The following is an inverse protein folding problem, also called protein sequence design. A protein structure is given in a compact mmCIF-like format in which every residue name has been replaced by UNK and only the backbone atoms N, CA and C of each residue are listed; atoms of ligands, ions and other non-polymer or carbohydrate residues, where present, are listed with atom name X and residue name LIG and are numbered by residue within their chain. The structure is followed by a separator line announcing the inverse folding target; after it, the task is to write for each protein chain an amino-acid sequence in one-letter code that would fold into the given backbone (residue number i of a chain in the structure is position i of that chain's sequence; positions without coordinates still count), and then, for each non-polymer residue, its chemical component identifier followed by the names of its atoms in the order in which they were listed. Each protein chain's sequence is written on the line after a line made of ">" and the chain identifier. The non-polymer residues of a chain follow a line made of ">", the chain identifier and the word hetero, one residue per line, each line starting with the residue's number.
data_IF_613681905056
#
_entry.id   IF_613681905056
#
_cell.length_a   1.000
_cell.length_b   1.000
_cell.length_c   1.000
_cell.angle_alpha   90.00
_cell.angle_beta   90.00
_cell.angle_gamma   90.00
#
_symmetry.space_group_name_H-M   'P 1'
#
loop_
_entity.id
_entity.type
_entity.pdbx_description
1 polymer ?
#
# COMPACT_ATOMS: atom_id res chain seq x y z
N UNK A 1 -40.60 -51.09 20.59
CA UNK A 1 -39.86 -49.99 21.35
C UNK A 1 -39.86 -48.73 20.64
N UNK A 2 -40.93 -47.74 20.48
CA UNK A 2 -41.74 -47.34 21.26
C UNK A 2 -41.09 -46.30 22.52
N UNK A 3 -40.66 -45.04 22.28
CA UNK A 3 -40.95 -44.08 22.94
C UNK A 3 -40.91 -42.67 22.64
N UNK A 4 -41.42 -42.18 22.43
CA UNK A 4 -42.33 -40.64 21.94
C UNK A 4 -42.37 -39.37 23.22
N UNK A 5 -42.75 -38.48 22.18
CA UNK A 5 -43.10 -37.15 23.00
C UNK A 5 -41.60 -35.97 23.19
N UNK A 6 -41.64 -34.82 22.69
CA UNK A 6 -42.65 -33.69 22.95
C UNK A 6 -43.22 -32.48 22.19
N UNK A 7 -44.07 -31.89 21.51
CA UNK A 7 -44.12 -30.51 21.44
C UNK A 7 -44.18 -29.56 22.29
N UNK A 8 -43.70 -28.21 22.48
CA UNK A 8 -44.16 -26.86 22.74
C UNK A 8 -43.92 -26.01 22.07
N UNK A 9 -45.30 -25.78 21.94
CA UNK A 9 -45.35 -24.12 21.57
C UNK A 9 -45.30 -23.35 23.03
N UNK A 10 -44.78 -21.61 22.74
CA UNK A 10 -45.01 -20.99 23.23
C UNK A 10 -45.28 -19.44 22.25
N UNK A 11 -46.54 -19.43 22.58
CA UNK A 11 -47.33 -18.38 21.73
C UNK A 11 -47.24 -16.65 22.63
N UNK A 12 -47.41 -16.02 22.32
CA UNK A 12 -47.99 -14.71 22.99
C UNK A 12 -46.88 -14.16 23.31
N UNK A 13 -46.81 -12.47 23.34
CA UNK A 13 -47.69 -11.37 23.01
C UNK A 13 -47.00 -10.04 22.21
N UNK A 14 -47.79 -9.67 21.21
CA UNK A 14 -47.49 -7.74 20.77
C UNK A 14 -47.71 -6.53 22.20
N UNK A 15 -46.56 -5.69 21.90
CA UNK A 15 -46.85 -4.11 22.51
C UNK A 15 -46.12 -3.27 21.61
N UNK A 16 -47.13 -2.24 21.11
CA UNK A 16 -46.70 -0.53 20.63
C UNK A 16 -45.90 -0.61 19.95
N UNK A 17 -45.90 0.64 18.88
CA UNK A 17 -46.87 1.36 18.87
C UNK A 17 -46.21 2.75 19.33
N UNK A 18 -45.86 4.02 18.76
CA UNK A 18 -45.47 5.46 19.19
C UNK A 18 -43.87 5.64 19.00
N UNK A 19 -43.67 6.65 17.34
CA UNK A 19 -44.32 7.93 17.34
C UNK A 19 -42.76 8.88 18.24
N UNK A 20 -41.60 8.98 17.54
CA UNK A 20 -41.16 10.60 18.06
C UNK A 20 -40.44 10.95 16.32
N UNK A 21 -41.45 11.27 15.64
CA UNK A 21 -41.40 12.71 14.93
C UNK A 21 -41.30 13.68 16.10
N UNK A 22 -41.20 15.30 15.85
CA UNK A 22 -41.13 16.55 16.55
C UNK A 22 -40.09 16.33 17.58
N UNK A 23 -38.76 16.99 17.62
CA UNK A 23 -38.20 18.54 17.83
C UNK A 23 -38.08 19.40 16.94
N UNK A 24 -38.25 20.47 17.46
CA UNK A 24 -37.95 21.54 16.70
C UNK A 24 -38.53 22.43 15.56
N UNK A 25 -39.78 22.53 16.01
CA UNK A 25 -41.16 23.67 15.46
C UNK A 25 -39.85 25.00 16.07
N UNK A 26 -39.26 25.80 16.14
CA UNK A 26 -38.87 27.08 16.46
C UNK A 26 -39.60 28.42 15.44
N UNK A 27 -40.79 28.49 16.67
CA UNK A 27 -41.53 30.04 15.71
C UNK A 27 -40.76 30.80 15.43
N UNK A 28 -40.92 31.12 13.92
CA UNK A 28 -40.68 33.06 13.76
C UNK A 28 -41.88 33.20 13.49
N UNK A 29 -42.62 34.55 13.90
CA UNK A 29 -43.79 34.97 13.15
C UNK A 29 -43.65 35.60 11.92
N UNK A 30 -44.83 35.93 11.56
CA UNK A 30 -44.77 36.32 9.97
C UNK A 30 -45.01 38.08 10.09
N UNK A 31 -44.94 38.36 8.54
CA UNK A 31 -45.36 39.84 8.06
C UNK A 31 -45.19 40.99 8.06
N UNK A 32 -44.47 41.82 7.58
CA UNK A 32 -44.55 43.31 7.25
C UNK A 32 -44.22 43.37 5.87
N UNK A 33 -45.27 43.83 4.75
CA UNK A 33 -45.31 44.06 3.41
C UNK A 33 -44.44 45.48 3.66
N UNK A 34 -43.51 45.74 2.37
CA UNK A 34 -43.39 46.69 1.26
C UNK A 34 -42.35 46.69 0.43
N UNK A 35 -42.39 46.83 -0.84
CA UNK A 35 -41.62 47.15 -1.93
C UNK A 35 -40.67 46.52 -2.81
N UNK A 36 -41.48 46.91 -3.82
CA UNK A 36 -40.56 46.72 -5.17
C UNK A 36 -39.13 47.01 -5.17
N UNK A 37 -38.46 46.26 -5.44
CA UNK A 37 -37.55 46.44 -6.66
C UNK A 37 -36.46 44.95 -7.20
N UNK A 38 -37.07 45.18 -8.70
CA UNK A 38 -36.58 43.55 -9.38
C UNK A 38 -34.34 43.99 -9.71
N UNK A 39 -33.85 43.14 -8.95
CA UNK A 39 -32.76 42.70 -9.34
C UNK A 39 -32.32 41.64 -9.72
N UNK A 40 -32.01 41.61 -11.02
CA UNK A 40 -31.58 40.16 -11.59
C UNK A 40 -30.03 40.14 -11.33
N UNK A 41 -30.10 39.18 -10.28
CA UNK A 41 -28.79 38.71 -9.71
C UNK A 41 -28.51 37.34 -10.64
N UNK A 42 -27.56 38.31 -11.76
CA UNK A 42 -27.02 36.79 -12.38
C UNK A 42 -25.66 36.07 -11.25
N UNK A 43 -25.89 34.98 -11.24
CA UNK A 43 -25.53 33.75 -10.57
C UNK A 43 -24.28 33.12 -11.96
N UNK A 44 -22.79 33.47 -11.66
CA UNK A 44 -22.28 33.38 -12.62
C UNK A 44 -21.69 31.98 -12.22
N UNK A 45 -22.38 30.79 -11.84
CA UNK A 45 -21.78 29.60 -11.67
C UNK A 45 -20.22 29.15 -11.66
N UNK A 46 -19.21 29.75 -11.70
CA UNK A 46 -18.06 29.58 -11.84
C UNK A 46 -17.50 27.87 -11.05
N UNK A 47 -17.59 26.51 -11.61
CA UNK A 47 -17.36 25.40 -11.43
C UNK A 47 -16.25 25.43 -11.50
N UNK A 48 -15.65 25.61 -10.48
CA UNK A 48 -13.61 25.39 -10.08
C UNK A 48 -13.59 23.50 -10.04
N UNK A 49 -13.43 23.32 -11.19
CA UNK A 49 -12.86 21.76 -11.06
C UNK A 49 -11.72 21.84 -10.97
N UNK A 50 -11.63 21.39 -9.28
CA UNK A 50 -10.53 21.04 -8.53
C UNK A 50 -10.04 19.37 -8.94
N UNK A 51 -8.90 19.65 -9.99
CA UNK A 51 -8.31 18.77 -10.80
C UNK A 51 -7.52 17.83 -9.04
N UNK A 52 -7.95 17.03 -9.10
CA UNK A 52 -7.30 15.86 -7.87
C UNK A 52 -6.15 15.31 -8.53
N UNK A 53 -4.88 15.64 -7.88
CA UNK A 53 -3.54 15.49 -8.03
C UNK A 53 -3.58 13.51 -7.33
N UNK A 54 -3.86 13.25 -8.28
CA UNK A 54 -3.39 11.64 -8.60
C UNK A 54 -1.96 11.37 -7.18
N UNK A 55 -2.10 11.06 -6.12
CA UNK A 55 -1.18 11.01 -5.16
C UNK A 55 -0.68 9.43 -5.58
N UNK A 56 1.11 9.69 -5.63
CA UNK A 56 1.27 7.93 -6.10
C UNK A 56 1.64 7.52 -5.11
N UNK A 57 0.69 6.19 -4.96
CA UNK A 57 0.86 5.43 -3.98
C UNK A 57 2.13 4.94 -3.75
N UNK A 58 3.21 4.89 -3.17
CA UNK A 58 4.23 5.09 -2.47
C UNK A 58 3.97 3.17 -2.55
N UNK A 59 5.80 2.88 -2.65
CA UNK A 59 5.68 1.48 -2.98
C UNK A 59 6.79 1.32 -1.69
N UNK A 60 5.22 0.50 -1.18
CA UNK A 60 5.33 -0.51 0.19
C UNK A 60 5.53 -2.05 0.50
N UNK A 61 5.94 -2.27 1.41
CA UNK A 61 6.00 -3.61 1.92
C UNK A 61 6.07 -4.29 3.09
N UNK A 62 5.22 -5.07 3.39
CA UNK A 62 5.27 -5.23 5.17
C UNK A 62 6.15 -6.89 5.42
N UNK A 63 6.77 -6.00 6.17
CA UNK A 63 7.94 -7.27 6.66
C UNK A 63 7.58 -7.63 8.18
N UNK A 64 7.56 -8.81 8.19
CA UNK A 64 7.55 -9.54 9.56
C UNK A 64 8.07 -9.80 10.67
N UNK A 65 8.10 -8.78 11.67
CA UNK A 65 8.68 -8.62 12.56
C UNK A 65 8.50 -9.36 13.48
N UNK A 66 8.56 -10.25 13.39
CA UNK A 66 8.17 -11.73 14.66
C UNK A 66 6.76 -12.20 14.96
N UNK A 67 6.50 -12.48 16.41
CA UNK A 67 5.42 -13.45 16.75
C UNK A 67 5.22 -12.02 17.93
N UNK A 68 3.67 -12.86 18.25
CA UNK A 68 3.22 -11.55 19.41
C UNK A 68 3.05 -12.40 20.83
N UNK A 69 3.45 -12.11 21.96
CA UNK A 69 2.94 -12.14 23.18
C UNK A 69 1.47 -11.76 24.05
N UNK A 70 0.45 -12.73 23.76
CA UNK A 70 -0.75 -12.57 24.43
C UNK A 70 -0.72 -12.48 25.89
N UNK A 71 0.13 -13.24 26.18
CA UNK A 71 -0.51 -13.00 27.78
C UNK A 71 0.31 -11.78 28.47
N UNK A 72 1.36 -11.25 28.09
CA UNK A 72 1.83 -10.02 27.82
C UNK A 72 0.51 -8.85 27.87
N UNK A 73 -0.10 -8.78 27.03
CA UNK A 73 -0.90 -7.94 26.36
C UNK A 73 -2.19 -8.34 27.27
N UNK A 74 -2.70 -9.43 27.93
CA UNK A 74 -3.69 -9.48 28.86
C UNK A 74 -3.56 -9.14 29.79
N UNK A 75 -2.23 -9.57 30.29
CA UNK A 75 -2.11 -8.73 31.72
C UNK A 75 -1.80 -7.36 31.74
N UNK A 76 -0.85 -6.48 30.88
CA UNK A 76 -0.93 -4.87 30.75
C UNK A 76 -2.39 -4.70 30.68
N UNK A 77 -3.49 -4.93 30.03
CA UNK A 77 -4.53 -4.24 29.69
C UNK A 77 -5.79 -4.82 30.59
N UNK A 78 -5.84 -6.05 31.29
CA UNK A 78 -6.81 -6.45 32.47
C UNK A 78 -6.11 -6.58 33.21
N UNK A 79 -4.74 -6.52 33.93
CA UNK A 79 -4.62 -7.15 35.06
C UNK A 79 -3.74 -8.73 35.38
N UNK A 80 -2.94 -8.44 35.96
CA UNK A 80 -1.75 -9.30 36.64
C UNK A 80 -2.75 -10.96 36.36
N UNK A 81 -4.01 -11.04 36.90
CA UNK A 81 -4.93 -12.03 36.93
C UNK A 81 -5.10 -12.84 35.78
N UNK A 82 -5.29 -12.01 34.55
CA UNK A 82 -5.50 -12.55 32.78
C UNK A 82 -4.64 -12.65 32.31
N UNK A 83 -4.55 -13.93 31.95
CA UNK A 83 -3.65 -14.70 31.08
C UNK A 83 -4.30 -14.87 29.32
N UNK A 84 -3.30 -14.99 28.45
CA UNK A 84 -4.16 -15.60 27.13
C UNK A 84 -4.51 -17.16 27.08
N UNK A 85 -6.01 -17.28 26.76
CA UNK A 85 -5.89 -18.64 26.16
C UNK A 85 -6.60 -19.05 25.08
N UNK A 86 -6.68 -20.35 24.71
CA UNK A 86 -7.20 -20.62 23.39
C UNK A 86 -8.12 -21.21 23.90
N UNK A 87 -9.48 -20.78 23.42
CA UNK A 87 -11.25 -21.35 23.44
C UNK A 87 -11.27 -22.64 22.59
N UNK A 88 -10.84 -22.52 21.27
CA UNK A 88 -10.80 -23.30 20.20
C UNK A 88 -9.68 -23.38 19.58
N UNK A 89 -9.83 -23.54 18.39
CA UNK A 89 -8.33 -23.92 17.66
C UNK A 89 -7.62 -23.42 16.76
N UNK A 90 -8.47 -22.56 16.34
CA UNK A 90 -8.13 -21.44 14.89
C UNK A 90 -7.43 -19.91 15.76
N UNK A 91 -6.32 -19.32 14.92
CA UNK A 91 -5.99 -18.10 15.12
C UNK A 91 -6.83 -17.12 15.51
N UNK A 92 -8.11 -17.31 15.31
CA UNK A 92 -9.28 -16.44 16.30
C UNK A 92 -9.78 -16.73 17.38
N UNK A 93 -9.04 -17.71 17.84
CA UNK A 93 -9.99 -18.43 19.28
C UNK A 93 -9.21 -18.12 20.94
N UNK A 94 -8.66 -17.03 20.15
CA UNK A 94 -7.29 -16.34 21.39
C UNK A 94 -8.26 -15.47 22.50
N UNK A 95 -8.35 -15.41 23.44
CA UNK A 95 -9.18 -14.78 24.53
C UNK A 95 -8.22 -14.33 25.73
N UNK A 96 -8.33 -13.80 26.29
CA UNK A 96 -8.13 -13.15 28.25
C UNK A 96 -8.68 -13.67 28.68
N UNK A 97 -8.11 -14.28 29.51
CA UNK A 97 -8.95 -15.35 30.75
C UNK A 97 -8.30 -15.10 32.05
N UNK A 98 -9.04 -14.98 33.03
CA UNK A 98 -8.51 -14.95 34.57
C UNK A 98 -8.90 -15.93 35.11
N UNK A 99 -10.43 -16.44 34.79
CA UNK A 99 -11.16 -18.01 35.22
C UNK A 99 -12.13 -18.36 33.75
N UNK A 100 -12.72 -19.81 34.04
CA UNK A 100 -13.45 -19.96 33.21
C UNK A 100 -14.54 -19.28 33.49
N UNK A 101 -14.87 -18.62 32.16
CA UNK A 101 -16.76 -17.84 32.03
C UNK A 101 -15.76 -15.99 32.18
N UNK A 102 -14.68 -15.67 32.67
CA UNK A 102 -14.75 -14.39 32.63
C UNK A 102 -12.92 -14.12 31.84
N UNK A 103 -13.56 -13.63 30.35
CA UNK A 103 -13.50 -13.49 29.53
C UNK A 103 -13.04 -11.89 28.36
N UNK A 104 -12.31 -11.63 28.11
CA UNK A 104 -12.06 -10.64 27.52
C UNK A 104 -11.56 -10.95 25.95
N UNK A 105 -11.85 -9.93 25.16
CA UNK A 105 -11.41 -9.72 23.53
C UNK A 105 -9.86 -9.32 23.45
N UNK A 106 -8.96 -9.93 22.62
CA UNK A 106 -8.02 -9.67 22.35
C UNK A 106 -8.11 -9.08 21.23
N UNK A 107 -7.11 -7.81 21.33
CA UNK A 107 -6.38 -7.15 19.72
C UNK A 107 -5.34 -7.56 19.43
N UNK A 108 -5.30 -8.37 18.54
CA UNK A 108 -3.60 -8.97 18.19
C UNK A 108 -2.72 -7.65 17.56
N UNK A 109 -3.40 -6.87 16.91
CA UNK A 109 -2.59 -5.71 16.30
C UNK A 109 -2.13 -4.89 17.21
N UNK A 110 -3.45 -4.40 18.53
CA UNK A 110 -2.66 -3.40 19.99
C UNK A 110 -2.13 -4.40 20.69
N UNK A 111 -1.91 -5.67 20.50
CA UNK A 111 -0.76 -6.40 21.46
C UNK A 111 0.28 -6.22 20.53
N UNK A 112 0.39 -6.66 19.42
CA UNK A 112 1.40 -6.33 18.07
C UNK A 112 2.06 -4.68 18.68
N UNK A 113 1.44 -3.50 18.53
CA UNK A 113 1.71 -2.20 18.86
C UNK A 113 2.23 -2.09 20.19
N UNK A 114 1.80 -2.76 21.19
CA UNK A 114 2.83 -2.73 22.59
C UNK A 114 3.74 -3.16 22.69
N UNK A 115 3.93 -4.86 22.12
CA UNK A 115 5.54 -5.35 22.67
C UNK A 115 6.19 -4.63 21.98
N UNK A 116 6.39 -4.44 20.70
CA UNK A 116 7.32 -3.74 19.54
C UNK A 116 7.46 -2.00 19.81
N UNK A 117 6.40 -1.33 20.61
CA UNK A 117 7.05 0.22 20.61
C UNK A 117 6.12 0.74 19.44
N UNK A 118 5.90 0.30 18.43
CA UNK A 118 5.59 0.72 16.94
C UNK A 118 4.07 0.75 16.71
N UNK A 119 3.47 2.13 16.49
CA UNK A 119 2.74 2.34 15.52
C UNK A 119 2.25 1.98 13.90
N UNK A 120 0.94 1.91 13.71
CA UNK A 120 1.00 1.49 12.17
C UNK A 120 1.31 0.01 11.69
N UNK A 121 0.90 -0.56 13.45
CA UNK A 121 2.26 -2.03 12.74
C UNK A 121 0.15 -2.44 12.56
N UNK A 122 0.49 -3.89 11.84
CA UNK A 122 -0.32 -4.79 11.51
C UNK A 122 0.03 -5.67 12.34
N UNK A 123 -1.30 -6.97 12.43
CA UNK A 123 -1.16 -8.41 12.86
C UNK A 123 -1.89 -9.24 11.87
N UNK A 124 -1.18 -10.42 11.43
CA UNK A 124 -2.24 -11.25 10.58
C UNK A 124 -1.35 -12.70 10.87
N UNK A 125 -2.87 -13.71 10.67
CA UNK A 125 -2.31 -15.26 11.25
C UNK A 125 -1.76 -15.23 9.53
N UNK A 126 -0.73 -16.21 9.80
CA UNK A 126 -0.37 -16.81 8.23
C UNK A 126 -0.50 -17.50 8.46
N UNK A 127 -1.43 -18.60 9.01
CA UNK A 127 -2.33 -20.05 8.65
C UNK A 127 -3.61 -19.61 9.82
N UNK A 128 -4.62 -19.78 9.04
CA UNK A 128 -5.97 -19.40 9.81
C UNK A 128 -6.13 -20.64 10.85
N UNK A 129 -5.80 -21.94 10.95
CA UNK A 129 -6.37 -23.26 11.06
C UNK A 129 -4.58 -23.79 12.35
N UNK A 130 -3.69 -22.82 12.56
CA UNK A 130 -2.87 -22.94 13.47
C UNK A 130 -3.01 -21.68 14.26
N UNK A 131 -3.43 -21.98 15.61
CA UNK A 131 -3.46 -20.72 16.32
C UNK A 131 -2.62 -19.98 16.91
N UNK A 132 -1.29 -20.83 16.40
CA UNK A 132 0.10 -19.76 17.20
C UNK A 132 0.37 -19.24 15.95
N UNK A 133 0.23 -19.10 14.44
CA UNK A 133 0.52 -18.58 13.24
C UNK A 133 0.08 -16.86 13.31
N UNK A 134 -0.06 -16.17 14.44
CA UNK A 134 0.05 -14.94 14.65
C UNK A 134 1.47 -14.43 14.11
N UNK A 135 1.56 -13.15 13.78
CA UNK A 135 2.37 -12.72 13.37
C UNK A 135 2.25 -11.26 13.72
N UNK A 136 3.07 -10.28 13.44
CA UNK A 136 3.18 -9.02 13.79
C UNK A 136 3.98 -8.44 12.28
N UNK A 137 3.63 -6.90 11.60
CA UNK A 137 3.79 -6.76 10.32
C UNK A 137 4.15 -5.44 10.19
N UNK A 138 5.14 -4.34 10.06
CA UNK A 138 6.05 -3.48 10.02
C UNK A 138 5.92 -3.01 8.10
N UNK A 139 4.95 -1.74 7.86
CA UNK A 139 4.84 -1.23 6.73
C UNK A 139 6.28 -0.59 6.52
N UNK A 140 6.94 -1.31 5.38
CA UNK A 140 8.31 -0.50 5.61
C UNK A 140 7.99 0.43 3.57
N UNK A 141 8.88 1.53 3.68
CA UNK A 141 8.93 2.22 2.36
C UNK A 141 9.89 1.29 1.18
N UNK A 142 9.49 0.88 0.23
CA UNK A 142 10.29 0.51 -0.74
C UNK A 142 10.95 1.34 -1.47
N UNK A 143 11.97 1.49 -1.84
CA UNK A 143 12.77 2.39 -2.57
C UNK A 143 11.96 2.11 -4.00
N UNK A 144 11.80 3.53 -4.93
CA UNK A 144 11.32 3.20 -6.34
C UNK A 144 11.81 2.78 -6.94
N UNK A 145 11.46 1.58 -8.19
CA UNK A 145 12.28 0.97 -8.86
C UNK A 145 12.84 1.74 -9.63
N UNK A 146 14.30 0.92 -9.97
CA UNK A 146 15.16 1.68 -10.82
C UNK A 146 14.66 2.07 -12.60
N UNK A 147 14.81 3.15 -13.30
CA UNK A 147 13.79 3.47 -13.98
C UNK A 147 14.76 3.42 -15.42
N UNK A 148 14.69 2.12 -16.32
CA UNK A 148 15.71 1.69 -16.99
C UNK A 148 15.20 2.49 -18.74
N UNK A 149 16.37 3.06 -19.47
CA UNK A 149 15.93 3.33 -20.47
C UNK A 149 17.24 3.29 -21.35
N UNK A 150 16.78 2.60 -22.74
CA UNK A 150 18.04 2.55 -24.07
C UNK A 150 18.61 3.76 -24.23
N UNK A 151 19.97 3.19 -24.24
CA UNK A 151 21.12 4.24 -25.01
C UNK A 151 21.27 4.46 -26.36
N UNK A 152 21.08 5.20 -26.85
CA UNK A 152 21.83 5.19 -28.58
C UNK A 152 22.83 5.61 -28.68
N UNK A 153 23.76 4.26 -29.06
CA UNK A 153 25.20 4.28 -28.71
C UNK A 153 25.94 4.97 -30.34
N UNK A 154 25.09 5.35 -30.88
CA UNK A 154 25.56 6.18 -32.31
C UNK A 154 25.81 7.33 -32.05
N UNK A 155 24.93 8.19 -31.76
CA UNK A 155 24.72 9.57 -31.20
C UNK A 155 26.07 9.76 -30.19
N UNK A 156 26.64 8.99 -29.56
CA UNK A 156 27.81 9.19 -28.36
C UNK A 156 29.15 9.20 -29.46
N UNK A 157 29.15 8.09 -30.39
CA UNK A 157 29.86 7.88 -31.67
C UNK A 157 30.60 9.23 -32.13
N UNK A 158 28.97 9.84 -32.95
CA UNK A 158 29.04 11.38 -33.59
C UNK A 158 29.53 12.46 -32.47
N UNK A 159 29.25 11.83 -31.61
CA UNK A 159 29.22 13.32 -30.95
C UNK A 159 31.08 13.27 -29.99
N UNK A 160 31.71 11.87 -29.86
CA UNK A 160 32.67 12.03 -29.26
C UNK A 160 33.85 11.68 -30.02
N UNK A 161 33.68 11.29 -30.96
CA UNK A 161 34.70 11.37 -32.52
C UNK A 161 34.57 11.62 -33.72
N UNK A 162 33.10 12.28 -33.82
CA UNK A 162 32.94 13.06 -35.16
C UNK A 162 31.94 12.01 -35.78
N UNK A 163 30.98 12.80 -36.76
CA UNK A 163 30.19 12.39 -37.98
C UNK A 163 30.56 11.51 -38.97
N UNK A 164 31.56 11.30 -38.69
CA UNK A 164 32.37 9.94 -39.84
C UNK A 164 32.44 8.67 -38.83
N UNK A 165 31.87 8.63 -37.50
CA UNK A 165 32.21 7.74 -36.75
C UNK A 165 30.42 6.60 -36.37
N UNK A 166 30.08 5.70 -36.76
CA UNK A 166 29.00 4.91 -36.42
C UNK A 166 29.10 3.98 -35.57
N UNK A 167 27.99 3.51 -34.23
CA UNK A 167 28.07 2.37 -33.80
C UNK A 167 27.62 1.32 -34.75
N UNK A 168 28.95 0.20 -34.28
CA UNK A 168 28.75 -0.77 -35.19
C UNK A 168 28.70 -1.69 -34.15
N UNK A 169 28.32 -3.17 -34.19
CA UNK A 169 28.31 -4.46 -33.16
C UNK A 169 29.16 -5.50 -34.00
N UNK A 170 30.49 -5.81 -33.63
CA UNK A 170 31.62 -6.02 -34.44
C UNK A 170 31.29 -8.09 -33.93
N UNK A 171 30.57 -8.07 -32.68
CA UNK A 171 30.47 -9.42 -32.49
C UNK A 171 29.15 -10.12 -31.68
N UNK A 172 28.82 -10.33 -30.57
CA UNK A 172 27.58 -11.05 -30.42
C UNK A 172 26.84 -10.96 -29.05
N UNK A 173 28.10 -9.92 -28.39
CA UNK A 173 27.59 -10.05 -26.73
C UNK A 173 27.34 -8.07 -26.71
N UNK A 174 27.09 -8.07 -25.85
CA UNK A 174 26.89 -6.69 -24.90
C UNK A 174 27.84 -5.78 -25.53
N UNK A 175 29.14 -6.15 -24.98
CA UNK A 175 30.68 -5.86 -25.15
C UNK A 175 30.67 -5.16 -26.33
N UNK A 176 30.45 -5.96 -27.30
CA UNK A 176 30.79 -6.13 -28.63
C UNK A 176 30.49 -5.02 -29.87
N UNK A 177 30.14 -3.66 -29.10
CA UNK A 177 29.79 -2.48 -29.54
C UNK A 177 30.84 -1.46 -29.79
N UNK A 178 31.10 -0.95 -30.82
CA UNK A 178 32.59 0.15 -30.79
C UNK A 178 32.16 0.84 -32.11
N UNK A 179 32.47 2.23 -31.79
CA UNK A 179 32.56 3.46 -32.87
C UNK A 179 33.41 3.00 -34.25
N UNK A 180 33.07 2.96 -35.11
CA UNK A 180 34.10 2.36 -36.04
C UNK A 180 33.32 3.44 -37.56
N UNK A 181 34.87 4.59 -37.87
CA UNK A 181 34.32 4.85 -39.02
C UNK A 181 34.84 4.54 -40.33
N UNK A 182 36.01 3.28 -40.41
CA UNK A 182 36.36 2.27 -41.59
C UNK A 182 36.54 1.18 -40.53
N UNK A 183 36.11 0.11 -41.67
CA UNK A 183 36.16 -1.42 -41.26
C UNK A 183 37.96 -1.24 -40.86
N UNK A 184 38.39 -1.48 -39.20
CA UNK A 184 39.31 -1.81 -38.73
C UNK A 184 39.28 -0.43 -38.03
N UNK A 185 38.69 0.86 -38.22
CA UNK A 185 39.32 2.01 -37.59
C UNK A 185 38.29 2.21 -36.12
N UNK A 186 38.50 1.68 -35.31
CA UNK A 186 37.49 1.25 -34.39
C UNK A 186 37.85 1.99 -32.97
N UNK A 187 37.37 2.63 -31.86
CA UNK A 187 37.19 3.21 -30.87
C UNK A 187 35.98 2.16 -29.91
N UNK A 188 36.85 2.58 -28.73
CA UNK A 188 35.56 1.72 -27.48
C UNK A 188 34.75 2.46 -27.21
N UNK A 189 33.60 2.20 -26.69
CA UNK A 189 32.75 2.75 -26.69
C UNK A 189 32.48 3.17 -25.02
N UNK A 190 32.03 3.99 -24.44
CA UNK A 190 31.73 4.00 -23.12
C UNK A 190 30.47 4.17 -22.62
N UNK A 191 29.74 3.21 -22.45
CA UNK A 191 28.30 2.56 -22.25
C UNK A 191 27.32 4.48 -21.00
N UNK A 192 28.53 4.35 -19.90
CA UNK A 192 28.03 5.11 -18.68
C UNK A 192 27.85 6.72 -19.37
N UNK A 193 29.29 6.73 -20.06
CA UNK A 193 28.83 8.45 -20.83
C UNK A 193 28.27 8.61 -22.04
N UNK A 194 27.95 7.22 -22.34
CA UNK A 194 26.78 7.83 -23.65
C UNK A 194 25.65 7.90 -23.19
N UNK A 195 24.81 7.32 -21.92
CA UNK A 195 24.18 7.34 -21.18
C UNK A 195 24.04 8.44 -20.46
N UNK A 196 25.11 9.22 -19.78
CA UNK A 196 25.22 10.67 -18.98
C UNK A 196 24.73 11.46 -20.07
N UNK A 197 25.60 11.84 -21.41
CA UNK A 197 25.06 12.23 -22.71
C UNK A 197 23.87 12.73 -22.87
N UNK A 198 23.17 11.01 -22.92
CA UNK A 198 21.17 11.02 -23.16
C UNK A 198 20.39 11.76 -22.32
N UNK A 199 20.96 11.35 -20.79
CA UNK A 199 19.95 11.63 -19.84
C UNK A 199 20.38 12.76 -18.65
N UNK A 200 22.21 12.89 -18.71
CA UNK A 200 22.42 13.92 -17.93
C UNK A 200 22.91 13.36 -16.21
N UNK A 201 22.69 13.89 -15.51
CA UNK A 201 23.36 13.46 -14.08
C UNK A 201 21.94 12.67 -13.37
N UNK A 202 20.98 12.46 -13.83
CA UNK A 202 19.91 11.81 -13.28
C UNK A 202 20.67 10.02 -13.54
N UNK A 203 21.78 10.14 -14.18
CA UNK A 203 21.96 8.42 -14.79
C UNK A 203 22.98 7.88 -13.30
N UNK A 204 22.65 7.03 -12.79
CA UNK A 204 23.45 6.40 -11.67
C UNK A 204 24.69 5.19 -12.20
N UNK A 205 24.11 4.59 -13.16
CA UNK A 205 24.67 3.60 -13.57
C UNK A 205 24.52 3.27 -14.90
N UNK A 206 25.34 2.47 -15.76
CA UNK A 206 24.97 1.59 -17.07
C UNK A 206 24.94 0.17 -16.69
N UNK A 207 24.64 -0.42 -17.37
CA UNK A 207 24.13 -2.02 -17.54
C UNK A 207 23.60 -2.91 -18.98
N UNK A 208 24.12 -4.06 -18.89
CA UNK A 208 23.66 -4.66 -19.61
C UNK A 208 22.73 -5.75 -18.92
N UNK A 209 21.78 -5.65 -19.46
CA UNK A 209 19.83 -6.73 -18.49
C UNK A 209 20.63 -7.92 -19.04
N UNK A 210 21.30 -8.55 -20.41
CA UNK A 210 21.70 -9.51 -20.47
C UNK A 210 22.55 -9.11 -21.89
N UNK A 211 23.90 -10.11 -20.79
CA UNK A 211 25.54 -10.11 -21.79
C UNK A 211 25.45 -10.54 -23.02
N UNK A 212 24.59 -11.88 -23.02
CA UNK A 212 24.87 -12.45 -24.29
C UNK A 212 23.65 -11.76 -25.79
N UNK A 213 22.93 -10.79 -24.70
CA UNK A 213 22.17 -10.02 -25.84
C UNK A 213 22.74 -8.48 -25.93
N UNK A 214 23.19 -8.43 -27.49
CA UNK A 214 23.31 -7.08 -27.68
C UNK A 214 23.46 -6.23 -27.71
N UNK A 215 21.62 -5.96 -27.41
CA UNK A 215 20.24 -4.73 -27.12
C UNK A 215 20.14 -4.40 -26.02
N UNK A 216 20.86 -5.54 -25.15
CA UNK A 216 20.43 -5.01 -23.70
C UNK A 216 21.05 -3.69 -23.16
N UNK A 217 21.34 -3.19 -23.54
CA UNK A 217 22.47 -1.87 -22.68
C UNK A 217 21.09 -1.17 -22.43
N UNK A 218 21.24 -0.37 -21.03
CA UNK A 218 20.13 0.33 -20.31
C UNK A 218 20.73 1.06 -19.30
N UNK A 219 20.55 2.60 -19.32
CA UNK A 219 20.72 3.71 -18.38
C UNK A 219 19.72 3.50 -17.10
N UNK A 220 20.60 3.56 -16.50
CA UNK A 220 19.92 3.26 -14.97
C UNK A 220 19.97 4.63 -14.57
N UNK A 221 18.53 5.38 -13.97
CA UNK A 221 18.31 6.50 -13.69
C UNK A 221 18.24 6.73 -12.27
#
# INVERSE_FOLDING_TARGET
>A
MASSASCANVDRMAVGGHQTEDIMAYLTRAATRIGRTTVIALALAASTLTAGGAQSAGNTSEVNIGGVNLNAYCQKTFGDGFKSALIGTTAGDWTCERSAGDRRPISVKDACTMQYGKPGLKARALNWSDATSWRCFQTVSLPPPPVYKGVNLNNYCVKTFGSSFKSVLIGKTAGDWTCERSAGDRRPISVKTACVMQYGNAVKQAKALDWNNPLSWVCVL
#
